data_IF_513906673226
#
_entry.id   IF_513906673226
#
_cell.length_a   1.000
_cell.length_b   1.000
_cell.length_c   1.000
_cell.angle_alpha   90.00
_cell.angle_beta   90.00
_cell.angle_gamma   90.00
#
_symmetry.space_group_name_H-M   'P 1'
#
loop_
_entity.id
_entity.type
_entity.pdbx_description
1 polymer ?
#
# COMPACT_ATOMS: atom_id res chain seq x y z
N UNK A 1 32.37 -1.22 52.65
CA UNK A 1 31.78 -0.55 51.45
C UNK A 1 31.60 -1.54 50.47
N UNK A 2 30.59 -1.66 49.89
CA UNK A 2 30.38 -2.11 48.32
C UNK A 2 30.64 -3.71 47.99
N UNK A 3 30.16 -4.89 47.11
CA UNK A 3 28.42 -5.00 46.45
C UNK A 3 28.40 -6.29 45.99
N UNK A 4 27.17 -6.93 46.31
CA UNK A 4 26.93 -7.84 45.34
C UNK A 4 27.78 -8.32 44.12
N UNK A 5 27.37 -10.00 44.15
CA UNK A 5 26.88 -9.95 42.81
C UNK A 5 26.38 -11.76 43.27
N UNK A 6 25.29 -12.10 43.69
CA UNK A 6 24.62 -13.43 43.64
C UNK A 6 24.06 -14.07 42.41
N UNK A 7 24.43 -14.84 42.07
CA UNK A 7 23.48 -15.55 40.93
C UNK A 7 22.18 -15.54 41.19
N UNK A 8 21.50 -15.36 40.44
CA UNK A 8 20.06 -15.78 40.88
C UNK A 8 19.47 -16.27 38.89
N UNK A 9 19.55 -17.00 38.84
CA UNK A 9 18.02 -17.88 37.21
C UNK A 9 16.66 -17.28 37.42
N UNK A 10 16.45 -16.26 37.11
CA UNK A 10 15.19 -16.43 36.89
C UNK A 10 14.48 -16.69 35.61
N UNK A 11 14.55 -18.00 35.87
CA UNK A 11 13.66 -19.20 35.13
C UNK A 11 11.91 -18.63 34.94
N UNK A 12 11.83 -17.45 33.98
CA UNK A 12 10.26 -17.01 33.73
C UNK A 12 9.50 -17.83 32.96
N UNK A 13 8.74 -18.50 33.89
CA UNK A 13 7.76 -19.42 33.60
C UNK A 13 6.70 -18.47 32.65
N UNK A 14 6.11 -18.65 31.14
CA UNK A 14 5.42 -17.81 30.64
C UNK A 14 4.26 -18.63 31.47
N UNK A 15 3.12 -18.26 31.94
CA UNK A 15 1.72 -18.20 32.50
C UNK A 15 0.82 -18.43 31.11
N UNK A 16 0.50 -19.52 31.07
CA UNK A 16 -0.75 -20.05 30.12
C UNK A 16 -1.77 -19.39 30.51
N UNK A 17 -2.11 -18.15 29.71
CA UNK A 17 -3.29 -17.52 29.83
C UNK A 17 -4.16 -18.72 29.24
N UNK A 18 -5.12 -19.16 29.85
CA UNK A 18 -6.30 -20.16 29.70
C UNK A 18 -7.23 -19.36 29.52
N UNK A 19 -7.90 -18.84 28.48
CA UNK A 19 -9.26 -18.36 28.60
C UNK A 19 -10.70 -19.18 28.54
N UNK A 20 -11.47 -18.98 29.72
CA UNK A 20 -12.39 -19.87 29.69
C UNK A 20 -13.47 -19.41 29.11
N UNK A 21 -14.41 -19.61 28.07
CA UNK A 21 -15.08 -19.36 27.02
C UNK A 21 -16.78 -19.51 28.40
N UNK A 22 -17.30 -19.42 28.97
CA UNK A 22 -18.51 -19.67 29.72
C UNK A 22 -20.15 -19.52 28.52
N UNK A 23 -19.87 -20.01 27.97
CA UNK A 23 -21.04 -20.24 26.83
C UNK A 23 -22.63 -19.72 28.08
N UNK A 24 -23.20 -18.41 27.26
CA UNK A 24 -24.55 -18.17 27.99
C UNK A 24 -25.24 -18.34 26.32
N UNK A 25 -26.59 -19.28 26.70
CA UNK A 25 -27.34 -19.51 25.43
C UNK A 25 -28.19 -18.47 25.33
N UNK A 26 -27.91 -17.07 24.50
CA UNK A 26 -28.88 -16.24 23.82
C UNK A 26 -29.95 -16.77 23.77
N UNK A 27 -31.40 -16.19 23.89
CA UNK A 27 -32.46 -16.81 23.01
C UNK A 27 -32.47 -16.23 21.71
N UNK A 28 -32.85 -16.93 20.17
CA UNK A 28 -33.20 -16.38 19.88
C UNK A 28 -34.08 -14.84 19.19
N UNK A 29 -33.22 -13.82 18.49
CA UNK A 29 -33.90 -12.59 18.17
C UNK A 29 -35.01 -12.78 17.72
N UNK A 30 -36.34 -12.06 17.41
CA UNK A 30 -37.49 -12.21 16.99
C UNK A 30 -36.95 -11.29 14.74
N UNK A 31 -37.34 -12.55 13.93
CA UNK A 31 -37.78 -12.21 13.00
C UNK A 31 -37.57 -10.44 12.70
N UNK A 32 -36.71 -10.13 11.82
CA UNK A 32 -36.92 -8.55 11.50
C UNK A 32 -37.88 -8.44 10.37
N UNK A 33 -38.67 -7.45 9.75
CA UNK A 33 -39.75 -7.71 9.23
C UNK A 33 -39.50 -7.51 7.54
N UNK A 34 -40.26 -7.93 6.69
CA UNK A 34 -39.49 -7.95 5.44
C UNK A 34 -38.89 -6.25 5.31
N UNK A 35 -37.90 -6.72 4.03
CA UNK A 35 -37.43 -5.60 4.02
C UNK A 35 -37.96 -4.79 2.54
N UNK A 36 -38.50 -3.53 2.45
CA UNK A 36 -38.92 -3.26 1.04
C UNK A 36 -37.87 -3.58 0.22
N UNK A 37 -38.27 -3.68 -1.34
CA UNK A 37 -37.83 -3.96 -2.56
C UNK A 37 -36.37 -3.14 -2.44
N UNK A 38 -35.61 -3.32 -2.55
CA UNK A 38 -34.30 -2.44 -2.89
C UNK A 38 -34.09 -1.99 -4.58
N UNK A 39 -34.33 -1.40 -4.85
CA UNK A 39 -34.49 -0.99 -6.07
C UNK A 39 -32.53 -0.91 -6.16
N UNK A 40 -31.89 -1.46 -7.26
CA UNK A 40 -30.00 -1.17 -7.32
C UNK A 40 -29.60 -0.18 -7.11
N UNK A 41 -29.53 0.78 -6.30
CA UNK A 41 -28.85 1.96 -6.48
C UNK A 41 -27.29 1.70 -6.27
N UNK A 42 -26.90 1.44 -7.38
CA UNK A 42 -25.66 1.62 -7.50
C UNK A 42 -25.21 2.76 -7.08
N UNK A 43 -24.54 2.50 -6.03
CA UNK A 43 -23.40 3.22 -4.76
C UNK A 43 -22.43 3.72 -6.10
N UNK A 44 -22.67 4.52 -6.86
CA UNK A 44 -21.48 5.60 -7.42
C UNK A 44 -20.87 5.57 -6.48
N UNK A 45 -19.74 5.11 -6.17
CA UNK A 45 -18.30 5.68 -4.95
C UNK A 45 -17.80 6.68 -6.01
N UNK A 46 -17.82 7.87 -4.78
CA UNK A 46 -17.29 8.84 -5.13
C UNK A 46 -16.14 8.17 -5.85
N UNK A 47 -15.68 8.90 -6.76
CA UNK A 47 -13.65 9.07 -7.12
C UNK A 47 -13.00 9.46 -6.11
N UNK A 48 -12.15 8.24 -5.63
CA UNK A 48 -10.55 8.41 -4.26
C UNK A 48 -10.37 10.37 -4.89
N UNK A 49 -10.33 10.99 -4.42
CA UNK A 49 -9.44 12.23 -5.15
C UNK A 49 -7.94 12.06 -4.76
N UNK A 50 -7.59 11.80 -6.00
CA UNK A 50 -5.94 11.44 -6.65
C UNK A 50 -5.29 12.92 -6.75
N UNK A 51 -4.47 13.15 -5.46
CA UNK A 51 -3.45 13.63 -5.77
C UNK A 51 -2.46 13.84 -6.47
N UNK A 52 -1.79 14.71 -7.23
CA UNK A 52 -0.93 15.08 -8.30
C UNK A 52 0.24 16.26 -7.66
N UNK A 53 1.72 16.10 -7.81
CA UNK A 53 2.40 16.84 -7.18
C UNK A 53 3.91 17.25 -8.11
N UNK A 54 4.05 18.16 -8.53
CA UNK A 54 5.61 18.36 -9.04
C UNK A 54 6.41 18.20 -8.14
N UNK A 55 6.68 18.14 -6.91
CA UNK A 55 7.76 18.09 -5.55
C UNK A 55 7.26 16.90 -4.80
N UNK A 56 8.19 16.12 -4.08
CA UNK A 56 7.66 15.05 -3.13
C UNK A 56 6.65 15.80 -1.94
N UNK A 57 5.83 15.39 -1.16
CA UNK A 57 5.08 16.18 -0.37
C UNK A 57 5.66 15.39 1.04
N UNK A 58 6.47 14.40 0.80
CA UNK A 58 6.94 13.38 2.07
C UNK A 58 8.46 12.77 1.52
N UNK A 59 9.32 12.25 2.38
CA UNK A 59 10.32 11.32 1.65
C UNK A 59 9.39 10.05 1.42
N UNK A 60 10.05 9.60 0.58
CA UNK A 60 9.18 8.18 -0.45
C UNK A 60 10.13 6.81 -0.84
N UNK A 61 10.09 6.24 -0.77
CA UNK A 61 10.80 5.05 -0.66
C UNK A 61 10.07 3.81 -2.14
N UNK A 62 11.52 3.62 -3.09
CA UNK A 62 10.90 2.51 -3.89
C UNK A 62 11.87 1.30 -3.82
N UNK A 63 10.93 0.50 -3.88
CA UNK A 63 11.74 -1.48 -3.41
C UNK A 63 12.50 -1.49 -4.97
N UNK A 64 13.32 -2.20 -5.80
CA UNK A 64 13.93 -2.57 -7.03
C UNK A 64 14.41 -3.98 -6.72
N UNK A 65 14.40 -4.83 -7.74
CA UNK A 65 14.72 -5.86 -7.97
C UNK A 65 16.35 -5.73 -8.65
N UNK A 66 17.74 -5.24 -8.48
CA UNK A 66 18.69 -4.35 -9.22
C UNK A 66 18.59 -3.37 -9.22
N UNK A 67 19.64 -2.80 -10.23
CA UNK A 67 19.67 -1.28 -9.63
C UNK A 67 19.31 -0.51 -10.50
N UNK A 68 18.49 -1.03 -11.74
CA UNK A 68 17.95 -0.45 -12.71
C UNK A 68 16.53 -0.17 -12.54
N UNK A 69 15.47 0.76 -12.35
CA UNK A 69 14.43 1.34 -12.81
C UNK A 69 13.65 0.12 -13.93
N UNK A 70 12.77 -0.70 -13.68
CA UNK A 70 12.04 -1.03 -14.75
C UNK A 70 10.83 -1.02 -14.00
N UNK A 71 10.33 -0.62 -15.20
CA UNK A 71 8.49 0.08 -14.78
C UNK A 71 8.03 -1.49 -15.99
N UNK A 72 6.98 -2.51 -15.71
CA UNK A 72 6.64 -3.39 -16.10
C UNK A 72 5.00 -2.85 -16.89
N UNK A 73 5.16 -3.42 -18.09
CA UNK A 73 4.71 -3.13 -18.71
C UNK A 73 3.22 -4.13 -18.64
N UNK A 74 1.40 -3.81 -19.24
CA UNK A 74 0.62 -4.49 -19.03
C UNK A 74 1.09 -5.91 -20.15
N UNK A 75 -0.14 -6.89 -19.52
CA UNK A 75 0.44 -8.17 -20.63
C UNK A 75 -0.92 -9.29 -20.19
N UNK A 76 -1.67 -10.00 -20.83
CA UNK A 76 -2.63 -10.54 -20.59
C UNK A 76 -2.30 -11.90 -19.95
N UNK A 77 -0.25 -11.98 -20.17
CA UNK A 77 -0.06 -13.04 -19.29
C UNK A 77 0.60 -12.82 -18.00
N UNK A 78 0.01 -11.27 -17.22
CA UNK A 78 1.29 -10.92 -16.22
C UNK A 78 0.21 -10.22 -14.91
N UNK A 79 0.16 -10.59 -13.86
CA UNK A 79 -1.04 -10.73 -12.89
C UNK A 79 -0.20 -9.40 -12.41
N UNK A 80 0.88 -8.73 -12.85
CA UNK A 80 1.27 -7.82 -11.52
C UNK A 80 2.16 -6.52 -12.79
N UNK A 81 1.81 -5.36 -13.17
CA UNK A 81 2.22 -4.56 -13.88
C UNK A 81 2.26 -3.12 -13.16
N UNK A 82 3.16 -2.14 -14.17
CA UNK A 82 3.08 -0.83 -13.27
C UNK A 82 2.76 0.41 -13.98
N UNK A 83 2.54 -0.03 -15.59
CA UNK A 83 1.76 0.71 -16.37
C UNK A 83 0.88 -0.07 -17.38
N UNK A 84 0.02 0.92 -18.16
CA UNK A 84 -0.63 0.35 -19.52
C UNK A 84 -0.15 0.75 -20.61
N UNK A 85 0.88 0.31 -21.77
CA UNK A 85 1.04 0.75 -23.11
C UNK A 85 -0.31 0.99 -24.10
N UNK A 86 -0.32 1.83 -24.51
CA UNK A 86 -1.19 2.28 -25.55
C UNK A 86 -0.43 2.51 -26.91
N UNK A 87 -0.63 1.63 -28.10
CA UNK A 87 -0.01 1.82 -29.53
C UNK A 87 1.95 2.55 -28.82
N UNK A 88 2.69 1.65 -28.46
CA UNK A 88 4.19 1.49 -27.74
C UNK A 88 4.17 2.66 -27.04
N UNK A 89 3.19 3.64 -26.20
CA UNK A 89 3.86 4.43 -25.63
C UNK A 89 2.37 4.55 -24.26
N UNK A 90 3.57 5.27 -23.32
CA UNK A 90 2.45 4.95 -21.65
C UNK A 90 2.07 6.34 -21.79
N UNK A 91 0.76 6.45 -21.55
CA UNK A 91 0.19 7.52 -21.66
C UNK A 91 0.08 8.45 -19.95
N UNK A 92 0.31 10.23 -20.15
CA UNK A 92 0.50 10.46 -18.96
C UNK A 92 -0.78 10.76 -18.46
N UNK A 93 -1.62 9.89 -17.60
CA UNK A 93 -3.01 9.94 -17.63
C UNK A 93 -3.53 10.71 -16.26
N UNK A 94 -2.60 11.05 -15.26
CA UNK A 94 -2.78 11.94 -14.18
C UNK A 94 -2.73 13.30 -14.88
N UNK A 95 -2.59 13.84 -16.50
CA UNK A 95 -2.58 15.15 -16.38
C UNK A 95 -3.74 15.59 -16.44
N UNK A 96 -5.04 14.64 -16.23
CA UNK A 96 -6.51 15.20 -15.92
C UNK A 96 -6.93 14.28 -15.08
N UNK A 97 -6.90 14.91 -13.95
CA UNK A 97 -7.03 14.19 -12.53
C UNK A 97 -8.36 14.23 -12.51
N UNK A 98 -9.47 14.70 -13.36
CA UNK A 98 -10.80 14.54 -12.94
C UNK A 98 -11.11 13.28 -14.29
N UNK A 99 -10.60 12.84 -14.99
CA UNK A 99 -10.49 11.42 -15.52
C UNK A 99 -10.05 10.46 -14.87
N UNK A 100 -8.75 10.62 -14.12
CA UNK A 100 -8.16 9.59 -13.52
C UNK A 100 -8.99 9.16 -12.66
N UNK A 101 -9.55 7.79 -13.00
CA UNK A 101 -9.64 6.76 -11.88
C UNK A 101 -8.71 5.91 -11.62
N UNK A 102 -8.07 6.23 -10.35
CA UNK A 102 -7.30 5.51 -10.02
C UNK A 102 -7.00 3.93 -9.39
N UNK A 103 -8.14 3.28 -9.47
CA UNK A 103 -9.21 2.69 -8.89
C UNK A 103 -8.97 1.48 -10.69
N UNK A 104 -8.28 2.04 -12.06
CA UNK A 104 -8.77 1.07 -12.99
C UNK A 104 -7.40 0.57 -13.60
N UNK A 105 -6.33 1.38 -13.18
CA UNK A 105 -4.92 1.18 -13.45
C UNK A 105 -3.42 1.65 -12.78
N UNK A 106 -2.76 0.70 -12.31
CA UNK A 106 -1.37 1.61 -12.23
C UNK A 106 -0.67 2.49 -13.23
N UNK A 107 -0.10 3.72 -13.05
CA UNK A 107 0.37 4.44 -14.28
C UNK A 107 1.75 4.84 -13.81
N UNK A 108 2.62 3.89 -12.94
CA UNK A 108 4.01 4.52 -13.43
C UNK A 108 4.39 3.92 -11.57
N UNK A 109 5.93 4.07 -11.47
CA UNK A 109 6.78 3.60 -10.72
C UNK A 109 6.46 3.62 -9.37
N UNK A 110 6.02 2.34 -8.40
CA UNK A 110 5.21 2.28 -7.09
C UNK A 110 6.76 3.36 -6.42
N UNK A 111 5.91 4.23 -5.85
CA UNK A 111 6.70 4.71 -4.82
C UNK A 111 5.92 4.71 -3.16
N UNK A 112 6.47 4.59 -1.65
CA UNK A 112 5.80 4.43 -0.35
C UNK A 112 6.51 5.28 0.26
N UNK A 113 5.77 5.84 1.48
CA UNK A 113 6.59 6.49 2.52
C UNK A 113 6.98 4.82 3.41
N UNK A 114 8.03 5.32 4.17
CA UNK A 114 8.24 4.51 5.55
C UNK A 114 6.93 3.67 6.53
N UNK A 115 6.01 3.30 5.58
CA UNK A 115 4.95 2.87 6.43
C UNK A 115 5.65 1.18 7.14
N UNK A 116 4.57 0.48 7.73
CA UNK A 116 4.46 -0.79 7.69
C UNK A 116 4.19 -1.58 6.38
N UNK A 117 3.52 -1.04 5.75
CA UNK A 117 3.49 -2.18 4.08
C UNK A 117 4.90 -1.67 3.58
N UNK A 118 5.04 -1.05 3.41
CA UNK A 118 6.44 -0.93 3.17
C UNK A 118 7.51 -1.61 3.61
N UNK A 119 7.68 -1.59 4.86
CA UNK A 119 8.70 -2.28 5.82
C UNK A 119 8.48 -3.90 5.17
N UNK A 120 7.13 -4.30 5.48
CA UNK A 120 6.83 -5.63 4.95
C UNK A 120 7.65 -6.18 3.30
N UNK A 121 7.38 -5.33 2.76
CA UNK A 121 7.95 -5.31 0.97
C UNK A 121 9.35 -5.12 1.70
N UNK A 122 9.96 -4.59 2.34
CA UNK A 122 11.35 -4.85 2.56
C UNK A 122 11.97 -6.73 2.94
N UNK A 123 10.96 -6.60 4.24
CA UNK A 123 11.48 -7.65 4.84
C UNK A 123 11.27 -9.12 4.19
N UNK A 124 9.73 -8.94 4.07
CA UNK A 124 9.18 -10.32 3.36
C UNK A 124 8.29 -10.33 2.31
N UNK A 125 7.78 -9.41 1.37
CA UNK A 125 6.92 -9.64 0.63
C UNK A 125 7.92 -9.41 -0.81
N UNK A 126 8.70 -8.32 -1.26
CA UNK A 126 9.43 -8.63 -2.44
C UNK A 126 10.19 -9.87 -2.41
N UNK A 127 10.15 -10.49 -3.33
CA UNK A 127 11.14 -11.63 -3.74
C UNK A 127 12.40 -11.14 -4.83
N UNK A 128 13.71 -11.18 -4.37
CA UNK A 128 14.57 -10.24 -5.33
C UNK A 128 16.09 -10.83 -4.57
N UNK A 129 16.86 -11.65 -5.63
CA UNK A 129 17.57 -11.63 -5.19
C UNK A 129 18.94 -10.15 -4.88
N UNK A 130 18.51 -9.43 -5.55
CA UNK A 130 19.50 -8.28 -5.25
C UNK A 130 18.46 -6.62 -4.70
N UNK A 131 17.98 -6.82 -3.78
CA UNK A 131 17.06 -6.15 -3.60
C UNK A 131 17.59 -4.50 -3.39
N UNK A 132 17.17 -3.51 -4.03
CA UNK A 132 17.74 -2.44 -3.68
C UNK A 132 16.26 -1.14 -3.34
N UNK A 133 16.54 -0.32 -2.35
CA UNK A 133 15.85 0.54 -1.69
C UNK A 133 16.34 1.94 -1.90
N UNK A 134 15.28 2.88 -3.18
CA UNK A 134 15.85 4.06 -3.51
C UNK A 134 15.08 4.72 -2.52
N UNK A 135 15.70 6.00 -1.67
CA UNK A 135 14.80 6.69 -1.01
C UNK A 135 14.70 8.63 -2.11
N UNK A 136 13.95 8.98 -2.03
CA UNK A 136 13.82 10.77 -2.42
C UNK A 136 13.41 11.61 -1.24
N UNK A 137 14.12 11.94 -0.68
CA UNK A 137 13.90 13.34 0.22
C UNK A 137 12.66 14.00 -0.27
N UNK A 138 11.60 14.07 0.88
CA UNK A 138 10.20 15.47 0.96
C UNK A 138 11.09 16.98 0.17
N UNK A 139 10.28 17.06 -0.42
CA UNK A 139 10.79 18.65 -1.22
C UNK A 139 11.59 18.89 -2.13
N UNK A 140 11.91 17.28 -2.84
CA UNK A 140 12.49 17.24 -3.71
C UNK A 140 11.70 17.79 -4.81
N UNK A 141 11.90 18.83 -5.81
CA UNK A 141 11.40 18.84 -7.41
C UNK A 141 11.61 17.70 -8.51
N UNK A 142 10.39 17.37 -9.37
CA UNK A 142 10.42 16.57 -10.27
C UNK A 142 10.63 17.60 -11.53
N UNK A 143 11.51 16.48 -12.62
CA UNK A 143 11.91 17.44 -13.98
C UNK A 143 10.33 17.34 -14.02
N UNK A 144 10.33 18.46 -15.23
CA UNK A 144 9.43 18.72 -16.06
C UNK A 144 8.36 18.05 -16.70
N UNK A 145 8.64 16.88 -17.30
CA UNK A 145 8.43 15.46 -17.91
C UNK A 145 7.61 14.51 -16.69
N UNK A 146 8.05 14.41 -15.34
CA UNK A 146 7.57 14.20 -14.55
C UNK A 146 6.55 14.47 -13.60
N UNK A 147 5.69 13.68 -13.37
CA UNK A 147 4.82 13.74 -12.06
C UNK A 147 4.04 12.93 -10.96
N UNK A 148 4.34 12.99 -9.66
CA UNK A 148 3.85 12.37 -8.44
C UNK A 148 2.43 12.01 -8.23
N UNK A 149 2.02 11.21 -8.37
CA UNK A 149 0.22 10.95 -8.22
C UNK A 149 0.55 9.85 -6.90
N UNK A 150 -0.59 9.98 -5.94
CA UNK A 150 -1.37 9.65 -4.71
C UNK A 150 -2.33 9.16 -5.21
N UNK A 151 -2.43 7.73 -5.43
CA UNK A 151 -3.53 6.85 -5.81
C UNK A 151 -4.63 6.92 -4.79
N UNK A 152 -3.69 5.87 -3.70
CA UNK A 152 -4.37 5.51 -2.55
C UNK A 152 -3.55 5.40 -1.29
N UNK A 153 -3.99 5.15 -0.01
CA UNK A 153 -3.95 5.33 1.32
C UNK A 153 -2.13 5.68 1.33
N UNK A 154 -0.94 4.64 1.11
CA UNK A 154 0.32 5.18 0.93
C UNK A 154 1.00 4.73 -0.37
N UNK A 155 0.35 4.49 -1.33
CA UNK A 155 0.67 4.35 -2.73
C UNK A 155 0.95 5.62 -3.26
N UNK A 156 2.07 6.01 -3.93
CA UNK A 156 2.37 6.98 -4.82
C UNK A 156 3.03 6.38 -6.32
N UNK A 157 2.51 6.68 -6.63
CA UNK A 157 2.97 7.08 -8.70
C UNK A 157 4.19 7.77 -9.48
N UNK A 158 5.36 7.76 -10.01
CA UNK A 158 5.82 8.44 -10.44
C UNK A 158 5.67 7.80 -12.04
N UNK A 159 5.17 9.39 -12.53
CA UNK A 159 4.36 9.11 -13.94
C UNK A 159 5.13 9.81 -14.82
N UNK A 160 5.14 9.51 -16.19
CA UNK A 160 5.54 10.63 -16.93
C UNK A 160 4.16 11.42 -17.34
#
# INVERSE_FOLDING_TARGET
>A
MHKHRGTDRSTLHLDEFEFKATSFAASPPPSPPPSPPQSPILKMSTPSLVSVFKRFPKELFRVNNGYAVKVRAWSPSRRTYDIVVENGVVQPKALEPSNYIAVLAPNGASMRPNSPYQQSLVSWRFRGNDTIVYSVAEGTTLPKDLLLVHERSDHYSLQP
#
